data_IF_209567919231
#
_entry.id   IF_209567919231
#
_cell.length_a   1.000
_cell.length_b   1.000
_cell.length_c   1.000
_cell.angle_alpha   90.00
_cell.angle_beta   90.00
_cell.angle_gamma   90.00
#
_symmetry.space_group_name_H-M   'P 1'
#
loop_
_entity.id
_entity.type
_entity.pdbx_description
1 polymer ?
#
# COMPACT_ATOMS: atom_id res chain seq x y z
N UNK A 1 15.88 18.90 6.86
CA UNK A 1 15.42 18.00 6.85
C UNK A 1 15.39 16.88 8.12
N UNK A 2 14.50 16.96 9.33
CA UNK A 2 14.68 16.17 10.20
C UNK A 2 14.56 14.48 9.50
N UNK A 3 15.52 13.80 9.41
CA UNK A 3 15.45 12.27 9.82
C UNK A 3 15.18 12.06 10.75
N UNK A 4 13.88 11.43 10.82
CA UNK A 4 13.57 10.64 11.63
C UNK A 4 14.72 9.15 12.31
N UNK A 5 14.94 9.64 13.42
CA UNK A 5 15.48 8.38 14.04
C UNK A 5 15.19 7.31 13.69
N UNK A 6 15.70 5.92 12.87
CA UNK A 6 15.68 5.20 12.88
C UNK A 6 15.83 4.36 14.27
N UNK A 7 14.45 3.86 15.18
CA UNK A 7 14.67 3.02 16.12
C UNK A 7 15.44 1.90 16.23
N UNK A 8 16.62 1.77 17.33
CA UNK A 8 17.35 0.67 17.25
C UNK A 8 16.49 -0.37 17.51
N UNK A 9 16.77 -1.75 16.75
CA UNK A 9 15.69 -2.95 17.09
C UNK A 9 15.83 -3.54 18.67
N UNK A 10 14.81 -3.98 19.17
CA UNK A 10 15.23 -4.51 20.69
C UNK A 10 16.32 -5.36 20.98
N UNK A 11 16.45 -5.80 22.40
CA UNK A 11 16.97 -7.28 22.65
C UNK A 11 16.63 -8.35 21.74
N UNK A 12 15.11 -8.91 21.38
CA UNK A 12 14.33 -9.75 20.57
C UNK A 12 14.93 -9.80 19.48
N UNK A 13 15.18 -8.52 18.53
CA UNK A 13 15.56 -8.66 17.10
C UNK A 13 17.33 -9.14 16.71
N UNK A 14 17.87 -8.52 17.84
CA UNK A 14 18.99 -8.67 18.22
C UNK A 14 19.22 -10.23 18.22
N UNK A 15 18.71 -10.79 18.75
CA UNK A 15 18.81 -12.11 19.21
C UNK A 15 18.80 -13.44 17.89
N UNK A 16 17.73 -12.94 17.01
CA UNK A 16 17.58 -13.22 15.67
C UNK A 16 18.84 -12.56 14.04
N UNK A 17 19.05 -12.01 14.75
CA UNK A 17 20.42 -11.34 13.77
C UNK A 17 19.98 -10.64 12.65
N UNK A 18 18.79 -10.43 12.86
CA UNK A 18 18.38 -9.75 11.29
C UNK A 18 18.76 -8.35 10.65
N UNK A 19 18.38 -8.28 9.41
CA UNK A 19 19.12 -7.26 8.70
C UNK A 19 18.47 -5.88 9.38
N UNK A 20 18.71 -4.92 9.15
CA UNK A 20 18.19 -3.58 9.79
C UNK A 20 17.59 -2.44 8.33
N UNK A 21 18.27 -3.02 7.63
CA UNK A 21 18.60 -2.17 5.97
C UNK A 21 17.03 -2.97 5.72
N UNK A 22 15.86 -2.70 5.25
CA UNK A 22 14.97 -3.18 4.05
C UNK A 22 15.29 -3.97 2.54
N UNK A 23 16.26 -3.30 2.54
CA UNK A 23 16.98 -4.16 1.25
C UNK A 23 18.10 -5.39 0.87
N UNK A 24 17.88 -5.02 2.32
CA UNK A 24 19.19 -6.44 2.43
C UNK A 24 18.63 -7.57 3.19
N UNK A 25 17.37 -7.96 3.36
CA UNK A 25 16.33 -8.47 3.74
C UNK A 25 15.79 -9.59 3.27
N UNK A 26 14.64 -10.67 3.38
CA UNK A 26 13.47 -11.33 2.92
C UNK A 26 12.58 -11.36 3.29
N UNK A 27 11.29 -10.74 2.58
CA UNK A 27 10.29 -10.07 2.74
C UNK A 27 9.21 -11.98 2.81
N UNK A 28 8.65 -12.04 3.74
CA UNK A 28 7.69 -12.79 3.67
C UNK A 28 6.14 -11.90 3.38
N UNK A 29 5.80 -12.61 2.09
CA UNK A 29 4.08 -12.28 1.69
C UNK A 29 2.85 -12.77 2.80
N UNK A 30 2.13 -11.79 3.30
CA UNK A 30 1.28 -12.65 4.36
C UNK A 30 -0.30 -12.33 3.33
N UNK A 31 -0.49 -12.81 2.42
CA UNK A 31 -1.83 -12.85 1.67
C UNK A 31 -3.13 -13.30 2.24
N UNK A 32 -3.80 -11.95 2.86
CA UNK A 32 -5.21 -12.45 3.30
C UNK A 32 -4.83 -12.76 5.13
N UNK A 33 -3.89 -12.87 5.75
CA UNK A 33 -3.55 -12.76 7.02
C UNK A 33 -3.85 -11.28 7.69
N UNK A 34 -5.50 -11.91 8.76
CA UNK A 34 -5.38 -10.68 9.77
C UNK A 34 -4.18 -10.44 10.16
N UNK A 35 -4.21 -9.01 10.95
CA UNK A 35 -3.00 -8.37 11.63
C UNK A 35 -2.83 -8.68 12.92
N UNK A 36 -3.74 -9.40 13.23
CA UNK A 36 -3.32 -10.10 14.91
C UNK A 36 -3.22 -11.42 14.34
N UNK A 37 -3.06 -12.59 13.13
CA UNK A 37 -2.49 -13.92 12.85
C UNK A 37 -0.94 -13.59 12.52
N UNK A 38 -0.88 -12.37 12.25
CA UNK A 38 0.34 -11.78 11.91
C UNK A 38 1.56 -11.65 13.05
N UNK A 39 0.75 -10.85 13.70
CA UNK A 39 1.46 -10.71 14.99
C UNK A 39 1.58 -11.78 15.65
N UNK A 40 0.70 -12.66 15.75
CA UNK A 40 1.17 -13.91 17.09
C UNK A 40 2.32 -14.64 16.45
N UNK A 41 2.28 -14.60 14.64
CA UNK A 41 3.32 -15.02 14.36
C UNK A 41 4.71 -15.05 14.42
N UNK A 42 5.06 -13.32 14.79
CA UNK A 42 6.00 -12.77 14.37
C UNK A 42 7.37 -13.06 15.41
N UNK A 43 7.28 -14.14 16.53
CA UNK A 43 8.46 -14.74 16.68
C UNK A 43 9.10 -15.98 15.88
N UNK A 44 8.28 -16.69 15.11
CA UNK A 44 8.58 -17.96 14.45
C UNK A 44 8.88 -17.47 13.24
N UNK A 45 8.30 -15.93 12.85
CA UNK A 45 9.24 -15.56 10.95
C UNK A 45 10.02 -14.72 11.69
N UNK A 46 10.40 -14.28 12.92
CA UNK A 46 11.84 -13.63 13.12
C UNK A 46 12.91 -14.75 13.23
N UNK A 47 12.55 -15.76 13.80
CA UNK A 47 13.00 -16.97 13.84
C UNK A 47 13.88 -17.56 12.38
N UNK A 48 12.66 -17.57 11.47
CA UNK A 48 13.28 -17.89 10.41
C UNK A 48 14.22 -16.71 9.62
N UNK A 49 14.14 -15.78 9.84
CA UNK A 49 15.12 -15.36 9.28
C UNK A 49 14.21 -14.22 8.32
N UNK A 50 13.41 -14.28 8.12
CA UNK A 50 12.50 -12.95 7.63
C UNK A 50 12.75 -11.38 8.06
N UNK A 51 13.19 -10.56 7.34
CA UNK A 51 13.22 -9.02 8.01
C UNK A 51 11.77 -8.28 7.39
N UNK A 52 11.32 -8.60 6.95
CA UNK A 52 9.98 -8.21 6.07
C UNK A 52 8.49 -8.60 6.00
N UNK A 53 7.74 -8.01 6.77
CA UNK A 53 6.30 -8.37 6.27
C UNK A 53 5.62 -7.65 4.96
N UNK A 54 5.12 -8.44 3.97
CA UNK A 54 4.20 -7.34 3.19
C UNK A 54 3.00 -7.97 3.73
N UNK A 55 1.59 -7.40 3.94
CA UNK A 55 0.59 -7.34 4.32
C UNK A 55 -0.55 -6.61 3.43
N UNK A 56 -1.64 -7.33 3.46
CA UNK A 56 -2.65 -7.22 2.08
C UNK A 56 -3.16 -5.51 2.36
N UNK A 57 -3.76 -5.13 1.22
CA UNK A 57 -4.05 -3.68 1.77
C UNK A 57 -4.94 -3.31 2.82
N UNK A 58 -4.27 -1.78 3.49
CA UNK A 58 -5.26 -1.67 4.20
C UNK A 58 -6.10 -0.37 4.23
N UNK A 59 -6.52 -0.35 3.04
CA UNK A 59 -7.89 0.75 2.76
C UNK A 59 -9.11 -0.28 3.13
N UNK A 60 -10.10 0.48 3.55
CA UNK A 60 -11.59 0.40 3.59
C UNK A 60 -12.19 -0.16 2.14
N UNK A 61 -13.32 -1.40 2.68
CA UNK A 61 -13.81 -1.87 1.54
C UNK A 61 -14.92 -2.72 2.05
N UNK A 62 -15.64 -2.91 0.60
CA UNK A 62 -16.85 -4.07 1.20
C UNK A 62 -16.25 -5.02 1.86
N UNK A 63 -17.15 -5.93 2.22
CA UNK A 63 -17.37 -7.40 3.27
C UNK A 63 -17.35 -8.29 2.12
N UNK A 64 -16.62 -9.45 2.41
CA UNK A 64 -16.62 -10.45 1.13
C UNK A 64 -15.01 -11.25 1.22
N UNK A 65 -14.73 -11.90 0.04
CA UNK A 65 -13.85 -12.72 -0.04
C UNK A 65 -12.73 -12.14 -0.35
N UNK A 66 -11.68 -12.46 -0.45
CA UNK A 66 -9.68 -11.68 -0.58
C UNK A 66 -9.87 -10.40 -1.65
N UNK A 67 -10.75 -10.91 -2.59
CA UNK A 67 -9.98 -10.00 -3.77
C UNK A 67 -11.30 -8.89 -3.67
N UNK A 68 -12.47 -8.51 -2.74
CA UNK A 68 -12.31 -7.52 -1.68
C UNK A 68 -11.17 -6.37 -1.66
N UNK A 69 -9.97 -7.05 -0.95
CA UNK A 69 -8.87 -6.26 -0.38
C UNK A 69 -8.94 -5.50 -1.65
N UNK A 70 -8.49 -5.62 -2.84
CA UNK A 70 -8.41 -5.10 -4.33
C UNK A 70 -9.28 -4.31 -4.54
N UNK A 71 -10.35 -3.66 -4.30
CA UNK A 71 -11.77 -2.95 -4.52
C UNK A 71 -11.69 -1.77 -3.77
N UNK A 72 -11.22 -0.92 -2.96
CA UNK A 72 -11.41 -0.51 -2.14
C UNK A 72 -12.40 1.08 -2.46
N UNK A 73 -12.81 1.53 -2.26
CA UNK A 73 -13.24 2.80 -1.42
C UNK A 73 -13.05 3.75 -1.11
N UNK A 74 -11.56 3.95 -0.90
CA UNK A 74 -10.76 5.41 -0.43
C UNK A 74 -9.59 5.52 -0.32
N UNK A 75 -8.85 6.38 -0.32
CA UNK A 75 -7.68 6.31 0.05
C UNK A 75 -7.43 7.06 1.58
N UNK A 76 -7.26 5.60 2.25
CA UNK A 76 -7.27 6.39 4.01
C UNK A 76 -6.96 4.51 4.32
N UNK A 77 -6.60 4.41 6.02
CA UNK A 77 -7.01 3.53 6.13
C UNK A 77 -8.36 3.40 7.14
N UNK A 78 -8.53 1.80 6.88
CA UNK A 78 -10.29 1.69 6.68
C UNK A 78 -9.88 0.16 7.83
N UNK A 79 -11.60 -0.61 8.31
CA UNK A 79 -11.82 -1.62 8.25
C UNK A 79 -12.01 -2.75 7.25
N UNK A 80 -10.95 -3.34 7.50
CA UNK A 80 -11.79 -4.80 6.35
C UNK A 80 -11.46 -6.15 6.65
N UNK A 81 -11.28 -7.16 5.86
CA UNK A 81 -11.32 -7.78 6.32
C UNK A 81 -9.85 -9.23 6.71
N UNK A 82 -8.94 -7.90 7.07
CA UNK A 82 -7.43 -8.44 7.13
C UNK A 82 -7.67 -7.48 8.81
N UNK A 83 -8.36 -6.57 9.23
CA UNK A 83 -8.31 -5.95 10.95
C UNK A 83 -8.54 -4.12 10.07
N UNK A 84 -8.39 -3.64 11.61
CA UNK A 84 -8.80 -2.64 11.98
C UNK A 84 -7.36 -1.67 11.89
N UNK A 85 -7.57 -0.38 11.82
CA UNK A 85 -6.19 0.37 11.66
C UNK A 85 -5.64 0.26 13.18
N UNK A 86 -6.30 0.44 14.21
CA UNK A 86 -5.56 -0.05 15.60
C UNK A 86 -5.05 -1.50 15.84
N UNK A 87 -5.83 -2.50 14.68
CA UNK A 87 -4.64 -4.03 14.87
C UNK A 87 -3.43 -3.50 13.73
N UNK A 88 -3.50 -2.90 13.05
CA UNK A 88 -2.23 -2.41 11.95
C UNK A 88 -1.63 -1.39 12.93
N UNK A 89 -2.00 -0.73 13.88
CA UNK A 89 -0.79 -0.35 14.67
C UNK A 89 -0.02 -1.14 15.69
N UNK A 90 -1.10 -1.91 16.23
CA UNK A 90 -0.18 -2.98 17.17
C UNK A 90 0.52 -4.13 15.99
N UNK A 91 0.26 -4.20 15.33
CA UNK A 91 1.20 -4.94 14.11
C UNK A 91 2.53 -4.61 14.44
N UNK A 92 2.42 -3.41 13.73
CA UNK A 92 3.71 -2.57 13.50
C UNK A 92 4.93 -2.25 15.11
N UNK A 93 3.39 -2.28 16.10
CA UNK A 93 4.58 -1.55 17.56
C UNK A 93 5.19 -3.03 17.47
N UNK A 94 4.43 -4.07 17.57
CA UNK A 94 5.25 -5.72 18.05
C UNK A 94 6.57 -6.10 16.88
N UNK A 95 6.06 -5.58 15.63
CA UNK A 95 7.26 -5.95 14.77
C UNK A 95 7.69 -5.73 14.68
N UNK A 96 8.13 -4.31 14.97
CA UNK A 96 9.33 -3.36 15.71
C UNK A 96 10.71 -3.90 16.77
N UNK A 97 9.63 -4.69 17.95
CA UNK A 97 10.65 -4.99 19.11
C UNK A 97 11.25 -6.13 18.25
N UNK A 98 11.18 -6.77 17.24
CA UNK A 98 11.78 -8.09 16.46
C UNK A 98 12.96 -7.41 15.46
N UNK A 99 12.77 -6.67 14.83
CA UNK A 99 13.45 -5.35 13.93
C UNK A 99 12.56 -6.22 12.72
N UNK A 100 11.71 -6.52 12.56
CA UNK A 100 10.13 -6.83 11.71
C UNK A 100 10.35 -5.39 10.37
N UNK A 101 10.00 -4.89 9.24
CA UNK A 101 9.93 -4.12 8.79
C UNK A 101 8.54 -4.71 8.30
N UNK A 102 7.36 -3.64 8.35
CA UNK A 102 5.36 -3.66 7.75
C UNK A 102 6.10 -2.88 6.46
N UNK A 103 5.25 -3.99 5.40
CA UNK A 103 5.38 -3.35 4.25
C UNK A 103 3.76 -3.14 3.77
N UNK A 104 2.59 -2.47 3.19
CA UNK A 104 1.39 -2.29 3.35
C UNK A 104 1.30 -2.50 1.55
N UNK A 105 0.53 -3.56 1.14
CA UNK A 105 0.34 -3.31 -0.03
C UNK A 105 -0.94 -1.80 -0.34
N UNK A 106 -0.89 -1.34 -1.70
CA UNK A 106 -1.58 -0.10 -1.48
C UNK A 106 -2.13 0.02 -2.94
N UNK A 107 -3.45 -0.01 -3.33
CA UNK A 107 -4.28 -0.29 -4.23
C UNK A 107 -4.33 1.51 -4.64
N UNK A 108 -3.72 1.93 -5.81
CA UNK A 108 -3.85 3.12 -5.70
C UNK A 108 -4.69 3.68 -7.79
N UNK A 109 -4.35 2.35 -8.27
CA UNK A 109 -4.86 2.59 -9.82
C UNK A 109 -6.53 2.87 -10.40
N UNK A 110 -7.00 2.17 -8.89
CA UNK A 110 -8.31 1.90 -9.23
C UNK A 110 -9.26 2.21 -7.94
N UNK A 111 -10.42 2.64 -7.83
CA UNK A 111 -11.27 1.84 -6.64
C UNK A 111 -12.45 0.91 -7.21
N UNK A 112 -13.37 0.87 -6.15
CA UNK A 112 -14.56 -0.29 -6.32
C UNK A 112 -15.17 0.23 -7.63
N UNK A 113 -15.78 -0.64 -8.66
CA UNK A 113 -16.84 0.09 -9.21
C UNK A 113 -18.19 0.39 -9.01
N UNK A 114 -18.63 0.14 -7.88
CA UNK A 114 -19.81 1.18 -7.13
C UNK A 114 -19.63 1.99 -6.81
N UNK A 115 -19.94 3.22 -7.47
CA UNK A 115 -19.49 4.80 -7.69
C UNK A 115 -20.30 5.55 -6.27
N UNK A 116 -21.33 5.03 -6.20
CA UNK A 116 -21.98 5.40 -4.85
C UNK A 116 -21.22 5.05 -3.34
N UNK A 117 -20.67 3.97 -3.00
CA UNK A 117 -19.93 3.54 -2.25
C UNK A 117 -18.31 4.16 -1.81
N UNK A 118 -17.60 4.81 -2.81
CA UNK A 118 -16.15 5.79 -2.83
C UNK A 118 -16.71 6.94 -1.97
N UNK A 119 -15.57 7.55 -1.84
CA UNK A 119 -15.43 9.09 -0.96
C UNK A 119 -16.19 9.99 -1.84
N UNK A 120 -16.81 11.20 -1.27
CA UNK A 120 -18.01 11.50 -2.16
C UNK A 120 -17.38 12.52 -2.80
N UNK A 121 -15.78 13.24 -2.24
CA UNK A 121 -15.22 13.94 -2.86
C UNK A 121 -14.39 13.48 -4.38
N UNK A 122 -14.47 12.08 -4.24
CA UNK A 122 -13.59 11.54 -5.40
C UNK A 122 -14.51 11.23 -6.59
N UNK A 123 -16.51 11.46 -6.39
CA UNK A 123 -16.73 11.14 -7.32
C UNK A 123 -16.96 11.88 -8.37
N UNK A 124 -16.52 13.12 -8.54
CA UNK A 124 -16.55 13.98 -9.79
C UNK A 124 -15.88 13.38 -11.06
N UNK A 125 -16.40 13.44 -12.33
CA UNK A 125 -15.69 12.59 -13.12
C UNK A 125 -14.51 12.96 -13.65
N UNK A 126 -13.75 14.67 -13.63
CA UNK A 126 -12.11 15.08 -13.29
C UNK A 126 -11.59 13.88 -13.10
N UNK A 127 -11.40 13.11 -12.19
CA UNK A 127 -10.96 12.38 -11.07
C UNK A 127 -10.52 10.91 -11.72
N UNK A 128 -11.57 10.43 -12.96
CA UNK A 128 -11.37 9.27 -13.56
C UNK A 128 -11.32 9.58 -15.12
N UNK A 129 -9.99 8.38 -15.76
CA UNK A 129 -10.20 8.46 -17.19
C UNK A 129 -11.22 7.56 -17.52
N UNK A 130 -11.51 7.93 -18.81
CA UNK A 130 -12.94 7.96 -19.23
C UNK A 130 -12.45 6.88 -20.78
N UNK A 131 -11.52 6.30 -20.81
CA UNK A 131 -11.13 5.29 -21.98
C UNK A 131 -11.33 4.30 -22.10
N UNK A 132 -12.84 3.85 -22.78
CA UNK A 132 -13.75 2.72 -22.40
C UNK A 132 -13.78 1.30 -23.31
N UNK A 133 -12.51 1.74 -23.91
CA UNK A 133 -12.48 0.60 -24.63
C UNK A 133 -10.89 -1.00 -23.79
N UNK A 134 -10.64 -1.91 -24.38
CA UNK A 134 -10.32 -2.90 -24.54
C UNK A 134 -8.79 -2.58 -24.38
N UNK A 135 -7.50 -2.89 -23.54
CA UNK A 135 -6.38 -2.17 -23.25
C UNK A 135 -5.15 -3.05 -24.22
N UNK A 136 -5.09 -2.06 -25.40
CA UNK A 136 -4.06 -2.62 -26.44
C UNK A 136 -2.83 -2.68 -25.68
N UNK A 137 -2.21 -4.08 -25.05
CA UNK A 137 -0.96 -3.92 -24.13
C UNK A 137 0.42 -3.22 -24.79
N UNK A 138 -0.01 -3.18 -26.49
CA UNK A 138 1.72 -2.28 -27.26
C UNK A 138 1.19 -1.19 -27.25
N UNK A 139 0.05 0.04 -26.64
CA UNK A 139 0.46 1.18 -26.37
C UNK A 139 -0.03 1.54 -24.96
N UNK A 140 1.47 2.37 -24.66
CA UNK A 140 1.45 2.78 -23.25
C UNK A 140 0.62 3.44 -22.92
N UNK A 141 -0.52 4.58 -23.68
CA UNK A 141 -1.24 5.59 -23.50
C UNK A 141 -2.45 4.89 -22.29
N UNK A 142 -3.19 3.97 -23.68
CA UNK A 142 -3.84 2.85 -22.93
C UNK A 142 -3.90 2.23 -21.79
N UNK A 143 -2.81 1.44 -21.62
CA UNK A 143 -1.73 0.64 -20.21
C UNK A 143 -2.39 1.85 -19.03
N UNK A 144 -1.93 2.73 -19.58
CA UNK A 144 -2.19 3.86 -18.46
C UNK A 144 -3.10 4.84 -18.20
N UNK A 145 -4.27 4.51 -19.21
CA UNK A 145 -5.51 5.17 -19.06
C UNK A 145 -6.77 4.44 -19.11
N UNK A 146 -6.85 2.92 -19.51
CA UNK A 146 -7.21 1.78 -19.33
C UNK A 146 -7.92 1.13 -17.96
N UNK A 147 -9.11 0.91 -18.27
CA UNK A 147 -9.45 0.41 -17.09
C UNK A 147 -8.95 -1.54 -16.84
N UNK A 148 -8.48 -1.77 -15.91
CA UNK A 148 -8.24 -3.53 -15.76
C UNK A 148 -9.40 -4.07 -14.97
N UNK A 149 -10.54 -3.81 -14.99
CA UNK A 149 -12.01 -4.48 -14.40
C UNK A 149 -12.13 -3.51 -13.33
N UNK A 150 -11.59 -2.20 -12.71
CA UNK A 150 -12.53 -1.28 -11.80
C UNK A 150 -11.96 0.00 -12.88
N UNK A 151 -12.42 0.90 -12.49
CA UNK A 151 -12.65 2.64 -12.92
C UNK A 151 -10.89 2.64 -12.20
N UNK A 152 -10.46 3.37 -13.36
CA UNK A 152 -9.01 4.14 -13.62
C UNK A 152 -9.19 5.35 -12.93
N UNK A 153 -8.35 5.37 -11.87
CA UNK A 153 -8.32 6.92 -11.09
C UNK A 153 -7.40 8.12 -12.20
N UNK A 154 -7.58 9.06 -12.31
CA UNK A 154 -6.79 10.39 -13.15
C UNK A 154 -5.64 10.51 -11.83
N UNK A 155 -4.48 9.14 -11.99
CA UNK A 155 -3.05 9.57 -10.85
C UNK A 155 -2.55 10.88 -11.52
N UNK A 156 -2.44 11.27 -12.28
CA UNK A 156 -2.19 12.51 -12.91
C UNK A 156 -2.66 13.86 -12.15
N UNK A 157 -3.99 13.57 -11.85
CA UNK A 157 -4.81 14.61 -11.18
C UNK A 157 -3.87 15.24 -9.84
N UNK A 158 -3.61 16.72 -9.40
CA UNK A 158 -2.88 16.61 -8.24
C UNK A 158 -3.78 16.63 -7.21
N UNK A 159 -5.29 16.82 -7.03
CA UNK A 159 -5.99 16.18 -5.95
C UNK A 159 -5.96 15.03 -5.32
N UNK A 160 -6.26 13.97 -6.48
CA UNK A 160 -6.12 12.60 -6.07
C UNK A 160 -4.37 12.82 -5.72
N UNK A 161 -3.39 12.63 -6.12
CA UNK A 161 -2.32 12.58 -5.82
C UNK A 161 -2.28 13.38 -3.95
N UNK A 162 -2.91 14.22 -3.72
CA UNK A 162 -2.68 14.85 -2.88
C UNK A 162 -3.19 13.59 -1.54
N UNK A 163 -5.29 13.02 -2.07
CA UNK A 163 -5.75 11.98 -1.28
C UNK A 163 -4.57 10.92 -0.98
N UNK A 164 -4.10 10.67 -2.19
CA UNK A 164 -2.96 9.44 -2.00
C UNK A 164 -1.72 9.70 -0.72
N UNK A 165 -1.35 11.05 -1.20
CA UNK A 165 -0.65 11.54 -0.58
C UNK A 165 -0.89 11.64 1.18
N UNK A 166 -1.92 11.36 1.46
CA UNK A 166 -2.32 11.74 2.79
C UNK A 166 -2.54 10.28 3.05
N UNK A 167 -3.04 9.14 2.28
CA UNK A 167 -2.96 7.80 2.96
C UNK A 167 -1.67 7.48 3.51
N UNK A 168 -0.77 7.80 3.08
CA UNK A 168 0.88 7.48 2.81
C UNK A 168 1.44 8.00 3.94
N UNK A 169 0.85 9.42 4.54
CA UNK A 169 1.16 9.82 5.44
C UNK A 169 0.60 9.10 6.48
N UNK A 170 -0.78 8.66 6.63
CA UNK A 170 -1.46 8.11 7.33
C UNK A 170 -0.90 6.35 8.10
N UNK A 171 -0.39 6.22 6.98
CA UNK A 171 0.14 4.76 6.55
C UNK A 171 1.46 4.53 7.86
N UNK A 172 2.43 5.85 7.68
CA UNK A 172 3.58 6.35 7.94
C UNK A 172 3.36 6.45 9.46
N UNK A 173 2.39 7.32 9.81
CA UNK A 173 2.16 7.69 10.84
C UNK A 173 1.68 6.50 12.14
N UNK A 174 1.44 5.19 11.59
CA UNK A 174 1.09 4.05 12.23
C UNK A 174 2.03 2.96 12.30
N UNK A 175 3.10 3.52 11.92
CA UNK A 175 4.54 2.77 11.90
C UNK A 175 5.03 1.93 10.33
N UNK A 176 4.16 2.02 9.52
CA UNK A 176 4.45 1.51 8.22
C UNK A 176 5.96 1.22 7.60
N UNK A 177 6.54 0.61 7.17
CA UNK A 177 7.71 0.79 6.61
C UNK A 177 8.37 1.18 5.08
N UNK A 178 7.29 0.48 4.65
CA UNK A 178 7.53 0.26 3.32
C UNK A 178 5.87 0.14 2.67
N UNK A 179 5.79 0.12 1.21
CA UNK A 179 4.91 0.23 0.35
C UNK A 179 4.90 -0.90 -0.87
N UNK A 180 3.93 -1.82 -0.84
CA UNK A 180 4.14 -2.27 -2.28
C UNK A 180 2.51 -1.67 -3.22
N UNK A 181 3.38 -1.24 -4.48
CA UNK A 181 2.26 -0.45 -5.41
C UNK A 181 1.48 -1.50 -6.09
N UNK A 182 0.11 -2.10 -5.98
CA UNK A 182 -0.52 -2.46 -6.60
C UNK A 182 -1.10 -1.91 -8.46
N UNK A 183 -0.70 -2.82 -9.28
CA UNK A 183 -1.15 -2.56 -10.73
C UNK A 183 -0.48 -1.11 -11.14
N UNK A 184 0.95 -1.41 -9.97
CA UNK A 184 1.72 0.06 -10.58
C UNK A 184 2.29 0.60 -12.52
N UNK A 185 2.29 -0.78 -13.16
CA UNK A 185 2.73 -0.66 -14.43
C UNK A 185 1.42 0.49 -15.31
N UNK A 186 0.03 0.21 -14.64
CA UNK A 186 -0.83 1.28 -15.00
C UNK A 186 -0.82 2.93 -14.52
N UNK A 187 -0.56 2.87 -13.82
CA UNK A 187 0.53 4.18 -13.96
C UNK A 187 1.32 5.11 -14.74
N UNK A 188 0.93 6.05 -14.79
CA UNK A 188 2.08 7.05 -16.04
C UNK A 188 3.11 7.53 -14.84
N UNK A 189 4.23 7.87 -15.58
CA UNK A 189 6.10 8.45 -14.80
C UNK A 189 5.89 10.03 -15.40
N UNK A 190 6.84 10.30 -14.86
CA UNK A 190 6.91 11.74 -15.37
C UNK A 190 7.37 12.59 -16.37
N UNK A 191 7.86 11.19 -17.49
CA UNK A 191 8.22 11.80 -19.31
C UNK A 191 6.63 11.42 -19.89
N UNK A 192 5.46 11.11 -18.90
CA UNK A 192 4.40 10.76 -19.65
C UNK A 192 3.10 12.04 -18.43
N UNK A 193 3.89 13.26 -18.38
CA UNK A 193 2.92 14.01 -17.74
C UNK A 193 2.18 13.98 -16.38
N UNK A 194 2.69 12.53 -15.57
CA UNK A 194 2.22 12.23 -14.25
C UNK A 194 3.16 12.46 -13.27
N UNK A 195 2.92 13.22 -12.56
CA UNK A 195 3.87 13.29 -11.02
C UNK A 195 3.15 12.38 -10.11
N UNK A 196 2.73 11.44 -10.41
CA UNK A 196 1.77 10.81 -9.03
C UNK A 196 3.12 9.98 -8.29
N UNK A 197 3.93 9.10 -9.00
CA UNK A 197 5.26 8.21 -8.35
C UNK A 197 6.24 9.36 -7.37
N UNK A 198 6.63 10.72 -8.13
CA UNK A 198 7.51 12.05 -7.30
C UNK A 198 6.20 12.54 -5.94
N UNK A 199 4.77 12.80 -6.13
CA UNK A 199 4.22 13.05 -4.92
C UNK A 199 4.27 12.11 -3.95
N UNK A 200 3.81 10.57 -4.14
CA UNK A 200 3.74 9.46 -3.43
C UNK A 200 4.57 9.15 -2.65
N UNK A 201 6.20 8.73 -3.47
CA UNK A 201 7.10 8.51 -2.92
C UNK A 201 8.24 9.50 -2.14
N UNK A 202 7.39 10.60 -1.00
CA UNK A 202 8.51 11.87 -1.36
C UNK A 202 8.40 11.37 0.53
N UNK A 203 8.11 10.56 1.29
CA UNK A 203 7.92 10.03 2.66
C UNK A 203 8.83 9.67 3.51
N UNK A 204 9.90 8.80 2.44
CA UNK A 204 10.97 8.66 3.19
C UNK A 204 10.59 7.15 3.87
N UNK A 205 9.36 6.16 3.06
CA UNK A 205 9.06 4.81 3.36
C UNK A 205 9.80 4.31 2.04
N UNK A 206 10.03 3.02 2.06
CA UNK A 206 10.60 2.05 0.92
C UNK A 206 9.44 1.89 0.30
N UNK A 207 9.67 2.08 -1.19
CA UNK A 207 8.53 1.51 -2.23
C UNK A 207 9.30 0.76 -3.64
N UNK A 208 8.30 -0.41 -3.32
CA UNK A 208 7.87 -0.98 -5.16
C UNK A 208 6.92 -1.58 -5.98
N UNK A 209 7.08 -1.58 -6.91
CA UNK A 209 5.03 -1.64 -7.51
C UNK A 209 5.11 -3.23 -8.34
N UNK A 210 4.00 -3.60 -8.85
CA UNK A 210 3.29 -4.70 -9.28
C UNK A 210 3.98 -3.73 -10.65
N UNK A 211 4.42 -4.97 -11.31
CA UNK A 211 4.72 -4.53 -12.99
C UNK A 211 4.31 -5.57 -13.93
#
# INVERSE_FOLDING_TARGET
>A
GVQAAESSPTVSANKYKLKDNIQDGVILHCFDWTYNDIKAELPKIAKAGFTSIQTSPAQPNGTGTWYWLYQPISFSIGTNGVGTKAELQSLCDEAEKYGIKIIVDVVANHLRGDHNNIDNDLKPSEYWHTFGGGIDWKNRWQVTHGSIGMPDIATENPYVQQKVCNYVQELKSVGVDGLRWDAAKHIGVPSEGDDFWKSVTQYGLYNYGEI
#
